data_IF_643577625294
#
_entry.id   IF_643577625294
#
_cell.length_a   1.000
_cell.length_b   1.000
_cell.length_c   1.000
_cell.angle_alpha   90.00
_cell.angle_beta   90.00
_cell.angle_gamma   90.00
#
_symmetry.space_group_name_H-M   'P 1'
#
loop_
_entity.id
_entity.type
_entity.pdbx_description
1 polymer ?
#
# COMPACT_ATOMS: atom_id res chain seq x y z
N UNK A 1 18.11 8.99 -21.20
CA UNK A 1 17.61 7.95 -19.89
C UNK A 1 17.49 9.55 -19.12
N UNK A 2 16.11 9.91 -19.06
CA UNK A 2 15.19 11.21 -18.12
C UNK A 2 14.17 10.38 -18.50
N UNK A 3 14.14 10.06 -16.41
CA UNK A 3 12.24 9.81 -16.42
C UNK A 3 12.44 10.85 -15.15
N UNK A 4 11.27 11.83 -15.45
CA UNK A 4 11.02 13.13 -14.53
C UNK A 4 10.11 12.60 -13.25
N UNK A 5 10.72 12.04 -12.03
CA UNK A 5 10.38 11.43 -11.12
C UNK A 5 9.07 12.21 -10.76
N UNK A 6 7.84 11.56 -11.14
CA UNK A 6 6.47 12.44 -10.26
C UNK A 6 6.15 12.17 -8.56
N UNK A 7 6.81 13.32 -8.11
CA UNK A 7 6.69 13.43 -6.97
C UNK A 7 5.35 13.39 -6.46
N UNK A 8 4.98 12.46 -6.23
CA UNK A 8 3.68 12.16 -5.65
C UNK A 8 3.06 11.59 -4.88
N UNK A 9 2.31 11.37 -3.88
CA UNK A 9 2.12 10.35 -2.80
C UNK A 9 1.87 9.08 -3.49
N UNK A 10 2.89 7.76 -2.99
CA UNK A 10 2.25 6.58 -3.82
C UNK A 10 1.63 6.01 -2.77
N UNK A 11 0.23 6.15 -3.77
CA UNK A 11 -0.86 5.10 -2.95
C UNK A 11 -0.77 3.98 -3.19
N UNK A 12 -0.45 2.54 -1.98
CA UNK A 12 -0.32 1.75 -2.05
C UNK A 12 -1.85 1.02 -1.79
N UNK A 13 -2.41 -0.12 -2.12
CA UNK A 13 -3.71 -0.97 -2.19
C UNK A 13 -3.54 -2.20 -1.23
N UNK A 14 -3.84 -1.96 -0.46
CA UNK A 14 -3.97 -3.52 0.49
C UNK A 14 -5.65 -3.68 0.32
N UNK A 15 -5.55 -5.07 -0.08
CA UNK A 15 -6.47 -5.89 -0.12
C UNK A 15 -6.77 -7.20 0.65
N UNK A 16 -7.72 -6.87 1.80
CA UNK A 16 -7.51 -8.36 2.56
C UNK A 16 -8.06 -9.75 1.99
N UNK A 17 -7.68 -10.66 1.54
CA UNK A 17 -8.02 -11.96 1.09
C UNK A 17 -8.96 -12.66 1.86
N UNK A 18 -9.85 -13.28 1.37
CA UNK A 18 -10.75 -14.53 2.46
C UNK A 18 -11.35 -15.54 1.70
N UNK A 19 -11.07 -16.79 2.20
CA UNK A 19 -11.41 -17.99 1.37
C UNK A 19 -13.04 -18.16 0.55
N UNK A 20 -13.13 -18.37 -0.52
CA UNK A 20 -14.42 -19.15 -1.10
C UNK A 20 -15.32 -19.93 0.04
N UNK A 21 -14.55 -20.75 0.09
CA UNK A 21 -14.97 -22.23 0.77
C UNK A 21 -15.14 -22.04 2.08
N UNK A 22 -14.72 -21.88 2.95
CA UNK A 22 -14.49 -21.84 4.37
C UNK A 22 -14.49 -20.48 4.97
N UNK A 23 -15.07 -19.24 4.33
CA UNK A 23 -14.69 -17.87 5.20
C UNK A 23 -13.84 -17.74 5.54
N UNK A 24 -12.45 -18.36 6.18
CA UNK A 24 -11.04 -17.77 6.63
C UNK A 24 -10.82 -16.51 5.99
N UNK A 25 -10.30 -15.67 6.76
CA UNK A 25 -9.64 -14.93 6.32
C UNK A 25 -7.75 -15.18 6.33
N UNK A 26 -7.06 -15.24 5.55
CA UNK A 26 -6.34 -16.17 4.97
C UNK A 26 -5.02 -14.74 5.01
N UNK A 27 -4.98 -13.53 5.36
CA UNK A 27 -4.39 -12.51 4.55
C UNK A 27 -3.97 -11.25 4.21
N UNK A 28 -3.61 -10.41 4.11
CA UNK A 28 -3.56 -9.55 3.30
C UNK A 28 -2.10 -8.95 1.82
N UNK A 29 -2.99 -8.53 0.58
CA UNK A 29 -2.24 -8.52 -0.48
C UNK A 29 -2.17 -6.88 -0.86
N UNK A 30 -0.67 -6.77 -1.18
CA UNK A 30 -0.20 -5.34 -1.29
C UNK A 30 -0.02 -5.31 -2.67
N UNK A 31 -0.58 -4.05 -3.13
CA UNK A 31 -0.09 -3.30 -4.76
C UNK A 31 -0.24 -2.01 -4.96
N UNK A 32 0.01 -1.77 -6.21
CA UNK A 32 0.95 -0.81 -6.21
C UNK A 32 -0.47 0.83 -7.14
N UNK A 33 -1.23 -0.23 -7.38
CA UNK A 33 -2.38 0.56 -8.43
C UNK A 33 -3.76 -0.38 -8.11
N UNK A 34 -4.96 0.40 -8.92
CA UNK A 34 -6.01 0.22 -8.99
C UNK A 34 -6.41 -0.45 -10.77
N UNK A 35 -6.53 -1.12 -11.78
CA UNK A 35 -7.73 -2.05 -10.81
C UNK A 35 -6.43 -3.13 -9.92
N UNK A 36 -6.93 -4.02 -9.15
CA UNK A 36 -5.98 -4.60 -8.17
C UNK A 36 -4.67 -6.16 -9.30
N UNK A 37 -3.78 -5.03 -9.73
CA UNK A 37 -2.87 -6.52 -10.30
C UNK A 37 -2.54 -7.84 -9.90
N UNK A 38 -2.15 -8.62 -10.78
CA UNK A 38 -2.09 -10.27 -10.01
C UNK A 38 -0.99 -10.42 -9.27
N UNK A 39 0.35 -9.55 -9.35
CA UNK A 39 1.38 -9.29 -8.88
C UNK A 39 1.76 -8.47 -7.75
N UNK A 40 2.18 -8.80 -7.04
CA UNK A 40 2.52 -7.70 -5.93
C UNK A 40 3.16 -8.34 -4.11
N UNK A 41 2.44 -8.03 -3.46
CA UNK A 41 3.40 -8.65 -1.94
C UNK A 41 2.20 -9.09 -1.01
N UNK A 42 2.40 -10.66 -1.15
CA UNK A 42 1.63 -11.11 -0.50
C UNK A 42 2.15 -11.31 1.34
N UNK A 43 0.88 -10.90 2.25
CA UNK A 43 1.39 -10.84 3.70
C UNK A 43 0.41 -12.18 4.18
N UNK A 44 1.23 -12.92 4.56
CA UNK A 44 0.45 -14.18 5.02
C UNK A 44 0.01 -14.32 6.75
N UNK A 45 -1.50 -14.49 6.75
CA UNK A 45 -2.12 -14.16 7.81
C UNK A 45 -1.84 -15.22 9.12
N UNK A 46 -1.17 -16.22 9.19
CA UNK A 46 -0.33 -17.02 9.79
C UNK A 46 0.98 -16.36 10.36
N UNK A 47 0.93 -15.05 10.19
CA UNK A 47 2.48 -15.06 10.68
C UNK A 47 3.41 -15.16 10.20
N UNK A 48 3.55 -15.77 8.74
CA UNK A 48 4.94 -16.18 8.04
C UNK A 48 5.12 -14.99 7.17
N UNK A 49 6.91 -15.24 6.40
CA UNK A 49 6.94 -13.86 6.20
C UNK A 49 6.51 -13.29 4.75
N UNK A 50 6.09 -11.92 5.09
CA UNK A 50 6.08 -11.15 3.30
C UNK A 50 6.59 -11.76 2.47
N UNK A 51 6.50 -11.81 1.37
CA UNK A 51 6.89 -12.44 0.27
C UNK A 51 6.12 -11.94 -1.30
N UNK A 52 6.70 -11.63 -2.36
CA UNK A 52 6.82 -11.25 -3.67
C UNK A 52 5.89 -12.26 -4.28
N UNK A 53 4.48 -12.57 -4.82
CA UNK A 53 3.97 -13.20 -5.51
C UNK A 53 3.61 -12.70 -7.00
N UNK A 54 3.71 -13.33 -8.20
CA UNK A 54 3.73 -13.38 -9.19
C UNK A 54 1.99 -12.83 -9.74
N UNK A 55 1.03 -14.18 -9.01
CA UNK A 55 0.02 -14.06 -9.40
C UNK A 55 -1.09 -14.43 -7.75
N UNK A 56 -1.49 -13.44 -7.03
CA UNK A 56 -1.99 -14.04 -5.64
C UNK A 56 -3.39 -14.63 -6.18
N UNK A 57 -4.12 -14.51 -7.27
CA UNK A 57 -5.58 -15.35 -7.79
C UNK A 57 -4.65 -17.11 -7.56
N UNK A 58 -3.65 -17.39 -8.24
CA UNK A 58 -2.98 -18.51 -7.54
C UNK A 58 -2.64 -19.29 -5.95
N UNK A 59 -2.61 -18.68 -5.04
CA UNK A 59 -3.03 -18.84 -3.49
C UNK A 59 -4.07 -19.58 -3.52
N UNK A 60 -3.90 -20.69 -2.19
CA UNK A 60 -4.81 -21.20 -1.76
C UNK A 60 -4.60 -21.44 -0.53
N UNK A 61 -6.40 -21.26 0.36
CA UNK A 61 -6.24 -21.46 1.91
C UNK A 61 -5.53 -22.41 2.19
N UNK A 62 -4.79 -22.15 3.09
CA UNK A 62 -3.78 -23.53 3.96
C UNK A 62 -4.94 -24.49 4.81
N UNK A 63 -6.00 -24.21 4.93
CA UNK A 63 -6.82 -24.71 5.74
C UNK A 63 -8.04 -25.62 5.12
N UNK A 64 -8.24 -24.96 3.83
CA UNK A 64 -9.33 -26.10 3.06
C UNK A 64 -8.97 -26.16 1.54
N UNK A 65 -7.66 -25.77 1.07
CA UNK A 65 -7.65 -25.77 -0.32
C UNK A 65 -8.17 -24.86 -0.80
N UNK A 66 -9.25 -23.91 -0.45
CA UNK A 66 -9.80 -23.18 -1.59
C UNK A 66 -9.73 -21.81 -2.19
N UNK A 67 -10.08 -21.00 -3.32
CA UNK A 67 -9.87 -20.26 -3.82
C UNK A 67 -10.16 -18.86 -2.82
N UNK A 68 -8.89 -18.12 -3.41
CA UNK A 68 -9.41 -17.24 -2.29
C UNK A 68 -9.70 -15.74 -3.29
N UNK A 69 -10.33 -14.90 -2.04
CA UNK A 69 -10.68 -13.68 -3.00
C UNK A 69 -10.54 -11.92 -2.31
N UNK A 70 -10.43 -11.05 -3.06
CA UNK A 70 -10.26 -10.06 -2.38
C UNK A 70 -11.56 -9.68 -2.10
N UNK A 71 -11.90 -9.52 -0.27
CA UNK A 71 -13.41 -8.92 0.94
C UNK A 71 -13.31 -7.11 0.32
N UNK A 72 -12.12 -6.97 0.90
CA UNK A 72 -11.99 -5.31 0.56
C UNK A 72 -10.62 -4.95 0.46
N UNK A 73 -10.25 -3.62 -0.01
CA UNK A 73 -9.77 -2.87 -0.77
C UNK A 73 -9.27 -1.56 -0.41
N UNK A 74 -8.49 -1.63 0.38
CA UNK A 74 -8.19 -0.08 1.15
C UNK A 74 -7.11 1.16 0.69
N UNK A 75 -7.00 2.00 0.05
CA UNK A 75 -6.13 2.48 -0.37
C UNK A 75 -5.52 3.46 0.47
N UNK A 76 -3.97 3.19 1.23
CA UNK A 76 -3.25 3.55 2.07
C UNK A 76 -2.30 4.80 1.18
N UNK A 77 -2.35 5.82 1.65
CA UNK A 77 -1.30 7.14 1.00
C UNK A 77 -0.19 6.83 1.99
N UNK A 78 0.78 6.90 1.46
CA UNK A 78 2.38 6.82 1.68
C UNK A 78 2.41 8.54 2.13
N UNK A 79 2.97 8.88 3.51
CA UNK A 79 3.13 10.06 3.92
C UNK A 79 4.31 10.40 2.64
N UNK A 80 3.96 11.83 2.05
CA UNK A 80 5.20 12.21 1.43
C UNK A 80 6.60 12.61 2.32
N UNK A 81 7.35 11.93 1.93
CA UNK A 81 8.97 11.97 2.44
C UNK A 81 9.33 13.43 2.73
N UNK A 82 10.29 13.98 3.39
CA UNK A 82 10.82 15.36 4.27
C UNK A 82 11.92 15.68 2.84
N UNK A 83 12.16 14.69 2.34
CA UNK A 83 13.00 15.12 0.93
C UNK A 83 11.80 15.67 -0.52
N UNK A 84 10.76 15.18 -0.73
CA UNK A 84 9.69 15.18 -1.08
C UNK A 84 9.32 16.53 -0.75
N UNK A 85 9.10 16.55 0.50
CA UNK A 85 8.15 17.82 1.01
C UNK A 85 9.11 19.41 0.69
N UNK A 86 10.63 18.86 1.13
CA UNK A 86 11.36 20.18 0.56
C UNK A 86 11.20 20.14 -0.81
N UNK A 87 11.21 19.57 -1.30
CA UNK A 87 11.31 20.08 -3.17
C UNK A 87 9.91 20.59 -3.83
N UNK A 88 8.61 20.68 -2.25
CA UNK A 88 7.80 21.73 -3.05
C UNK A 88 7.88 23.10 -2.84
N UNK A 89 7.82 23.87 -3.81
CA UNK A 89 8.08 25.45 -4.23
C UNK A 89 6.85 26.25 -3.50
N UNK A 90 6.90 27.00 -2.22
CA UNK A 90 6.01 27.60 -1.65
C UNK A 90 4.75 28.03 -3.13
N UNK A 91 3.31 27.62 -2.74
CA UNK A 91 2.66 28.19 -3.85
C UNK A 91 2.24 29.96 -2.85
N UNK A 92 1.48 31.21 -3.63
CA UNK A 92 1.72 32.35 -2.91
C UNK A 92 0.98 32.71 -1.59
N UNK A 93 1.32 32.78 -0.92
CA UNK A 93 0.56 32.93 0.70
C UNK A 93 0.68 31.63 1.29
N UNK A 94 0.75 30.41 1.00
CA UNK A 94 0.65 29.48 1.46
C UNK A 94 2.12 28.89 2.34
N UNK A 95 2.43 28.72 3.42
CA UNK A 95 3.86 28.71 4.03
C UNK A 95 4.05 27.43 3.50
N UNK A 96 5.41 26.73 3.15
CA UNK A 96 5.49 25.51 2.83
C UNK A 96 5.05 24.36 3.92
N UNK A 97 4.90 23.13 3.13
CA UNK A 97 4.04 21.92 3.51
C UNK A 97 5.09 21.37 5.22
N UNK A 98 6.37 21.56 4.57
CA UNK A 98 7.43 20.77 5.56
C UNK A 98 8.11 21.72 6.52
N UNK A 99 7.57 23.45 6.02
CA UNK A 99 7.79 24.13 7.42
C UNK A 99 6.76 24.16 8.53
N UNK A 100 5.29 23.72 8.32
CA UNK A 100 4.19 23.11 9.04
C UNK A 100 4.78 22.41 9.35
N UNK A 101 4.90 21.22 9.11
CA UNK A 101 5.54 19.50 9.67
C UNK A 101 6.37 20.05 10.45
N UNK A 102 7.49 20.26 10.60
CA UNK A 102 8.47 20.96 11.38
C UNK A 102 7.94 21.60 12.40
N UNK A 103 6.79 22.50 12.84
CA UNK A 103 6.39 23.37 13.60
C UNK A 103 5.43 22.35 14.88
N UNK A 104 5.08 21.24 14.10
CA UNK A 104 4.19 20.54 14.62
C UNK A 104 4.78 18.79 15.56
N UNK A 105 5.98 19.03 15.26
CA UNK A 105 7.01 18.23 15.67
C UNK A 105 7.77 18.48 16.76
N UNK A 106 8.03 20.34 16.75
CA UNK A 106 8.84 20.74 17.68
C UNK A 106 7.81 21.75 18.57
N UNK A 107 5.92 21.08 18.53
CA UNK A 107 5.26 21.27 19.23
C UNK A 107 4.41 19.94 20.10
N UNK A 108 5.17 19.20 19.82
CA UNK A 108 5.06 17.19 20.66
C UNK A 108 6.41 17.27 21.36
#
# INVERSE_FOLDING_TARGET
>A
MSQTDRAGSHTKYIAELQCFLCGTAVGSFEADRKPLPSYGVWHPGDGSAAQRVADWRQLRCTRCGGALYAESIEAIAEPETDEELRREMPRRGRPPKWLVEQRRRASL
#
